data_IF_146776690362
#
_entry.id   IF_146776690362
#
_cell.length_a   1.000
_cell.length_b   1.000
_cell.length_c   1.000
_cell.angle_alpha   90.00
_cell.angle_beta   90.00
_cell.angle_gamma   90.00
#
_symmetry.space_group_name_H-M   'P 1'
#
loop_
_entity.id
_entity.type
_entity.pdbx_description
1 polymer ?
#
# COMPACT_ATOMS: atom_id res chain seq x y z
N UNK A 1 12.35 -10.36 23.74
CA UNK A 1 13.25 -11.41 22.82
C UNK A 1 14.18 -10.58 22.69
N UNK A 2 15.98 -12.13 22.55
CA UNK A 2 16.87 -11.48 22.28
C UNK A 2 17.14 -10.95 20.98
N UNK A 3 17.33 -10.28 20.41
CA UNK A 3 18.26 -9.46 19.26
C UNK A 3 18.88 -10.33 18.45
N UNK A 4 17.93 -10.49 17.32
CA UNK A 4 18.52 -11.53 16.17
C UNK A 4 19.40 -11.18 15.05
N UNK A 5 19.67 -9.75 15.13
CA UNK A 5 20.27 -9.31 14.12
C UNK A 5 21.27 -7.94 14.83
N UNK A 6 22.51 -8.22 14.31
CA UNK A 6 23.52 -6.91 15.08
C UNK A 6 23.05 -5.68 14.11
N UNK A 7 24.11 -5.03 14.45
CA UNK A 7 24.03 -2.94 14.24
C UNK A 7 24.78 -2.97 13.02
N UNK A 8 25.20 -3.54 12.64
CA UNK A 8 26.30 -4.27 11.43
C UNK A 8 25.33 -4.23 10.40
N UNK A 9 24.84 -5.58 10.66
CA UNK A 9 23.12 -5.98 9.64
C UNK A 9 22.21 -4.98 9.28
N UNK A 10 22.01 -4.16 10.42
CA UNK A 10 20.81 -3.65 10.27
C UNK A 10 21.25 -2.41 9.39
N UNK A 11 22.35 -1.95 9.68
CA UNK A 11 22.89 -0.62 8.62
C UNK A 11 23.07 -1.31 7.00
N UNK A 12 23.60 -2.65 7.25
CA UNK A 12 23.66 -3.21 5.39
C UNK A 12 21.98 -3.47 4.66
N UNK A 13 21.12 -3.39 5.66
CA UNK A 13 19.75 -3.42 4.99
C UNK A 13 18.91 -2.04 5.14
N UNK A 14 19.77 -1.18 6.18
CA UNK A 14 19.21 0.03 5.72
C UNK A 14 19.94 1.02 4.54
N UNK A 15 20.87 0.87 4.17
CA UNK A 15 21.78 0.65 2.78
C UNK A 15 21.02 0.17 1.48
N UNK A 16 20.44 -0.83 1.90
CA UNK A 16 20.11 -1.29 0.80
C UNK A 16 19.05 -0.82 -0.18
N UNK A 17 17.89 -0.50 1.41
CA UNK A 17 16.84 0.62 0.78
C UNK A 17 17.37 2.00 -0.19
N UNK A 18 18.54 2.76 0.61
CA UNK A 18 18.61 3.80 0.23
C UNK A 18 19.47 3.46 -1.33
N UNK A 19 20.39 2.57 -1.50
CA UNK A 19 20.57 2.37 -2.88
C UNK A 19 19.81 1.93 -3.62
N UNK A 20 18.69 1.46 -3.78
CA UNK A 20 17.41 1.25 -4.44
C UNK A 20 16.57 2.37 -4.08
N UNK A 21 16.47 3.03 -3.18
CA UNK A 21 15.81 4.28 -4.21
C UNK A 21 16.82 5.34 -5.10
N UNK A 22 17.93 5.05 -4.70
CA UNK A 22 18.73 6.00 -5.29
C UNK A 22 18.61 5.55 -7.04
N UNK A 23 18.80 4.46 -6.85
CA UNK A 23 18.51 3.75 -8.51
C UNK A 23 17.28 4.35 -9.20
N UNK A 24 16.41 3.92 -8.35
CA UNK A 24 14.84 3.87 -8.67
C UNK A 24 14.68 5.47 -9.05
N UNK A 25 14.96 6.58 -8.05
CA UNK A 25 15.44 8.12 -8.61
C UNK A 25 16.18 8.31 -10.23
N UNK A 26 17.05 7.56 -10.16
CA UNK A 26 17.91 7.86 -11.29
C UNK A 26 17.74 7.34 -12.53
N UNK A 27 16.59 6.16 -12.04
CA UNK A 27 15.65 5.44 -13.38
C UNK A 27 14.39 6.69 -13.64
N UNK A 28 13.52 6.99 -13.04
CA UNK A 28 12.71 8.30 -13.06
C UNK A 28 13.21 9.16 -13.72
N UNK A 29 14.57 9.70 -13.32
CA UNK A 29 15.00 10.95 -14.25
C UNK A 29 15.75 10.31 -15.98
N UNK A 30 15.88 9.71 -15.87
CA UNK A 30 15.87 9.13 -17.41
C UNK A 30 14.95 8.68 -18.05
N UNK A 31 13.75 8.31 -17.25
CA UNK A 31 12.78 7.57 -17.74
C UNK A 31 12.23 8.71 -18.84
N UNK A 32 11.81 9.88 -18.66
CA UNK A 32 11.44 11.06 -19.78
C UNK A 32 11.72 11.29 -21.02
N UNK A 33 13.08 10.18 -21.42
CA UNK A 33 13.54 10.19 -22.84
C UNK A 33 12.99 9.10 -23.44
N UNK A 34 12.16 7.95 -22.62
CA UNK A 34 11.32 6.75 -23.05
C UNK A 34 10.50 6.84 -23.61
N UNK A 35 10.07 6.07 -24.81
CA UNK A 35 8.05 5.81 -24.84
C UNK A 35 8.00 4.71 -24.10
N UNK A 36 6.77 5.11 -23.16
CA UNK A 36 5.96 4.40 -22.57
C UNK A 36 5.28 3.39 -23.87
N UNK A 37 4.77 2.28 -23.19
CA UNK A 37 3.73 1.36 -23.69
C UNK A 37 2.17 2.12 -23.36
N UNK A 38 1.80 1.86 -24.73
CA UNK A 38 0.37 2.34 -24.35
C UNK A 38 -1.17 1.79 -22.87
N UNK A 39 -0.81 0.87 -22.44
CA UNK A 39 -1.43 -0.09 -21.95
C UNK A 39 -0.63 -0.27 -20.72
N UNK A 40 0.55 0.42 -20.36
CA UNK A 40 1.66 -0.47 -19.37
C UNK A 40 1.01 0.30 -17.87
N UNK A 41 0.27 0.65 -17.58
CA UNK A 41 -0.44 1.13 -16.44
C UNK A 41 -1.42 -0.13 -16.08
N UNK A 42 -2.36 -0.71 -16.98
CA UNK A 42 -3.25 -1.29 -17.01
C UNK A 42 -2.67 -2.75 -17.08
N UNK A 43 -1.24 -3.15 -17.52
CA UNK A 43 -0.66 -4.16 -17.14
C UNK A 43 0.27 -4.06 -15.53
N UNK A 44 0.89 -3.27 -15.21
CA UNK A 44 1.25 -3.28 -13.97
C UNK A 44 0.08 -2.97 -13.03
N UNK A 45 -0.81 -2.28 -13.16
CA UNK A 45 -2.23 -3.03 -12.62
C UNK A 45 -2.73 -3.79 -11.92
N UNK A 46 -2.66 -4.42 -12.82
CA UNK A 46 -3.11 -6.45 -13.05
C UNK A 46 -1.86 -6.84 -12.22
N UNK A 47 -1.04 -6.47 -12.72
CA UNK A 47 0.17 -7.45 -12.09
C UNK A 47 0.04 -7.37 -10.31
N UNK A 48 0.29 -6.17 -9.92
CA UNK A 48 0.02 -5.63 -8.72
C UNK A 48 -1.05 -5.92 -7.32
N UNK A 49 -2.43 -5.78 -8.47
CA UNK A 49 -3.79 -7.01 -7.90
C UNK A 49 -3.64 -8.05 -7.89
N UNK A 50 -2.96 -8.85 -8.78
CA UNK A 50 -2.75 -10.31 -8.59
C UNK A 50 -1.72 -10.59 -7.33
N UNK A 51 -0.75 -9.70 -7.14
CA UNK A 51 0.34 -9.95 -5.54
C UNK A 51 0.00 -9.62 -4.50
N UNK A 52 -1.21 -8.48 -4.58
CA UNK A 52 -1.95 -7.77 -3.36
C UNK A 52 -2.73 -8.86 -3.37
N UNK A 53 -3.37 -9.67 -4.02
CA UNK A 53 -4.31 -10.69 -3.58
C UNK A 53 -3.37 -12.23 -2.78
N UNK A 54 -2.25 -12.33 -3.70
CA UNK A 54 -1.19 -13.33 -2.77
C UNK A 54 -0.76 -12.97 -1.33
N UNK A 55 -0.40 -11.57 -1.50
CA UNK A 55 0.25 -11.46 -0.16
C UNK A 55 -1.02 -11.38 0.65
N UNK A 56 -2.52 -10.99 0.49
CA UNK A 56 -3.51 -10.98 1.08
C UNK A 56 -3.70 -12.56 1.93
N UNK A 57 -3.85 -13.60 1.08
CA UNK A 57 -3.75 -14.75 1.79
C UNK A 57 -2.12 -15.34 2.19
N UNK A 58 -1.06 -15.34 1.90
CA UNK A 58 -0.22 -15.30 2.38
C UNK A 58 0.36 -14.96 4.22
N UNK A 59 -0.20 -13.74 4.12
CA UNK A 59 -0.60 -13.14 5.70
C UNK A 59 -1.73 -13.39 6.53
N UNK A 60 -2.80 -14.17 5.70
CA UNK A 60 -3.69 -14.84 6.40
C UNK A 60 -3.45 -16.38 6.96
N UNK A 61 -2.79 -17.07 6.25
CA UNK A 61 -2.31 -18.00 6.12
C UNK A 61 -1.58 -18.09 7.42
N UNK A 62 -0.43 -17.30 7.06
CA UNK A 62 0.59 -16.85 8.98
C UNK A 62 -0.18 -16.90 10.30
N UNK A 63 -0.96 -15.74 10.12
CA UNK A 63 -1.51 -15.54 11.07
C UNK A 63 -2.25 -16.63 11.81
N UNK A 64 -2.91 -17.37 11.16
CA UNK A 64 -3.54 -19.12 11.22
C UNK A 64 -2.89 -19.59 11.71
N UNK A 65 -1.80 -19.62 11.48
CA UNK A 65 -0.42 -21.19 11.60
C UNK A 65 0.32 -20.43 13.08
N UNK A 66 0.42 -18.84 12.68
CA UNK A 66 1.42 -18.67 14.52
C UNK A 66 0.61 -17.78 15.60
N UNK A 67 -0.88 -17.86 15.42
CA UNK A 67 -2.02 -16.93 15.94
C UNK A 67 -1.52 -15.76 17.32
N UNK A 68 -0.42 -15.43 16.82
CA UNK A 68 0.11 -14.82 17.95
C UNK A 68 1.09 -13.08 17.19
N UNK A 69 0.34 -12.82 16.25
CA UNK A 69 0.56 -11.35 15.54
C UNK A 69 -0.63 -10.83 15.01
N UNK A 70 -1.51 -9.89 15.31
CA UNK A 70 -2.68 -9.43 14.68
C UNK A 70 -2.59 -8.41 13.52
N UNK A 71 -1.09 -8.06 13.65
CA UNK A 71 -0.43 -7.37 11.78
C UNK A 71 -0.74 -7.80 10.89
N UNK A 72 -0.62 -9.39 11.02
CA UNK A 72 -0.56 -10.44 9.59
C UNK A 72 -1.82 -10.58 9.50
N UNK A 73 -3.12 -10.51 10.23
CA UNK A 73 -4.68 -10.54 9.99
C UNK A 73 -5.16 -9.55 9.52
N UNK A 74 -4.68 -7.98 9.61
CA UNK A 74 -5.19 -6.60 9.55
C UNK A 74 -4.56 -6.55 7.90
N UNK A 75 -2.95 -6.71 7.64
CA UNK A 75 -2.27 -6.44 6.53
C UNK A 75 -2.95 -7.84 5.92
N UNK A 76 -3.17 -9.29 5.99
CA UNK A 76 -4.21 -9.87 5.30
C UNK A 76 -5.30 -9.90 4.62
N UNK A 77 -6.12 -8.93 5.73
CA UNK A 77 -7.20 -8.66 5.13
C UNK A 77 -7.57 -7.36 4.01
N UNK A 78 -6.73 -6.14 4.38
CA UNK A 78 -6.29 -5.31 4.15
C UNK A 78 -5.78 -5.19 2.71
N UNK A 79 -5.00 -6.15 2.77
CA UNK A 79 -4.30 -6.50 0.91
C UNK A 79 -5.14 -7.20 -0.05
N UNK A 80 -6.22 -8.12 0.74
CA UNK A 80 -7.19 -8.77 -0.20
C UNK A 80 -8.69 -7.69 -0.58
N UNK A 81 -8.67 -6.62 0.58
CA UNK A 81 -9.81 -5.51 -0.34
C UNK A 81 -9.21 -4.81 -1.12
N UNK A 82 -7.99 -4.43 -0.97
CA UNK A 82 -7.40 -3.87 -1.88
C UNK A 82 -7.40 -3.93 -3.03
N UNK A 83 -6.43 -5.64 -3.43
CA UNK A 83 -6.87 -6.53 -4.68
C UNK A 83 -8.18 -6.81 -4.89
N UNK A 84 -9.28 -6.82 -4.41
CA UNK A 84 -10.61 -6.49 -4.88
C UNK A 84 -10.94 -5.15 -5.29
N UNK A 85 -10.58 -4.26 -5.16
CA UNK A 85 -10.91 -2.68 -5.27
C UNK A 85 -9.82 -2.59 -6.65
N UNK A 86 -8.71 -3.21 -6.90
CA UNK A 86 -7.65 -3.06 -8.20
C UNK A 86 -8.16 -3.69 -9.33
N UNK A 87 -9.12 -4.68 -8.57
CA UNK A 87 -9.59 -5.39 -10.08
C UNK A 87 -10.72 -4.65 -10.45
N UNK A 88 -11.39 -4.37 -9.69
CA UNK A 88 -12.62 -3.41 -9.48
C UNK A 88 -12.63 -2.27 -10.42
N UNK A 89 -10.96 -1.49 -10.23
CA UNK A 89 -10.97 -0.58 -11.20
C UNK A 89 -10.47 -1.33 -12.82
N UNK A 90 -9.88 -1.89 -12.74
CA UNK A 90 -9.47 -2.45 -13.74
C UNK A 90 -10.45 -2.49 -14.65
N UNK A 91 -11.56 -3.45 -14.58
CA UNK A 91 -12.44 -3.70 -14.87
C UNK A 91 -13.72 -2.35 -15.31
N UNK A 92 -13.25 -1.50 -14.80
CA UNK A 92 -13.97 -0.12 -14.71
C UNK A 92 -13.15 0.61 -16.17
N UNK A 93 -11.73 0.35 -15.79
CA UNK A 93 -10.90 0.75 -17.21
C UNK A 93 -10.94 0.56 -18.29
N UNK A 94 -11.56 -0.92 -18.38
CA UNK A 94 -11.75 -1.68 -19.96
C UNK A 94 -12.78 -1.02 -20.75
N UNK A 95 -12.58 -0.57 -21.67
CA UNK A 95 -13.83 -0.46 -23.19
C UNK A 95 -14.76 -1.37 -22.98
N UNK A 96 -14.48 -2.83 -22.86
CA UNK A 96 -15.03 -3.94 -23.04
C UNK A 96 -16.20 -4.16 -22.02
N UNK A 97 -16.18 -3.59 -20.51
CA UNK A 97 -17.16 -3.72 -19.44
C UNK A 97 -17.78 -2.08 -19.46
N UNK A 98 -17.58 -1.43 -20.24
CA UNK A 98 -18.08 0.41 -19.84
C UNK A 98 -19.68 0.52 -20.20
N UNK A 99 -20.27 -0.86 -20.97
CA UNK A 99 -21.28 -1.01 -21.19
C UNK A 99 -22.84 -1.29 -19.34
N UNK A 100 -21.79 -2.08 -18.95
CA UNK A 100 -22.20 -2.69 -17.80
C UNK A 100 -21.95 -1.03 -15.97
N UNK A 101 -21.15 -0.41 -16.59
CA UNK A 101 -21.25 0.55 -15.95
C UNK A 101 -21.22 1.74 -15.99
N UNK A 102 -22.69 2.51 -15.06
CA UNK A 102 -22.63 3.79 -15.69
C UNK A 102 -21.73 5.10 -15.11
N UNK A 103 -20.66 4.76 -14.26
CA UNK A 103 -19.16 5.59 -13.99
C UNK A 103 -18.78 6.34 -15.46
N UNK A 104 -18.54 7.96 -15.36
CA UNK A 104 -17.44 8.35 -16.13
C UNK A 104 -16.62 7.86 -16.02
N UNK A 105 -15.33 6.89 -17.08
CA UNK A 105 -14.36 6.82 -17.01
C UNK A 105 -13.59 7.41 -17.36
N UNK A 106 -13.91 8.71 -18.01
CA UNK A 106 -12.31 9.50 -18.20
C UNK A 106 -12.09 11.16 -16.97
N UNK A 107 -12.20 10.04 -15.95
CA UNK A 107 -11.48 11.03 -15.02
C UNK A 107 -10.27 10.75 -14.61
N UNK A 108 -8.85 11.59 -14.84
CA UNK A 108 -7.42 11.42 -14.28
C UNK A 108 -7.09 10.73 -13.27
N UNK A 109 -8.02 10.86 -12.22
CA UNK A 109 -7.85 10.67 -11.12
C UNK A 109 -9.12 9.59 -10.47
N UNK A 110 -9.15 8.72 -10.91
CA UNK A 110 -10.51 7.82 -10.76
C UNK A 110 -10.56 7.58 -9.01
N UNK A 111 -11.73 8.30 -8.54
CA UNK A 111 -11.79 8.13 -7.06
C UNK A 111 -11.81 6.83 -6.69
N UNK A 112 -12.05 5.74 -7.08
CA UNK A 112 -11.64 4.08 -6.65
C UNK A 112 -9.93 4.26 -6.37
N UNK A 113 -9.27 4.50 -7.38
CA UNK A 113 -7.64 4.40 -7.34
C UNK A 113 -7.40 4.66 -6.23
N UNK A 114 -7.83 6.48 -5.91
CA UNK A 114 -7.46 7.37 -5.00
C UNK A 114 -7.41 6.36 -3.68
N UNK A 115 -9.24 6.23 -3.63
CA UNK A 115 -9.67 5.37 -2.48
C UNK A 115 -8.69 4.09 -2.01
N UNK A 116 -8.51 3.10 -2.99
CA UNK A 116 -7.56 1.79 -2.69
C UNK A 116 -6.19 2.55 -1.98
N UNK A 117 -5.85 3.66 -2.33
CA UNK A 117 -4.34 3.74 -1.71
C UNK A 117 -4.68 4.68 -0.80
N UNK A 118 -5.37 5.63 -0.36
CA UNK A 118 -6.17 5.84 1.17
C UNK A 118 -6.06 4.19 2.39
N UNK A 119 -6.94 3.56 1.61
CA UNK A 119 -7.08 2.55 2.64
C UNK A 119 -6.31 1.67 2.85
N UNK A 120 -5.13 1.45 1.93
CA UNK A 120 -3.82 0.52 2.24
C UNK A 120 -3.20 1.49 3.28
N UNK A 121 -2.75 2.28 2.76
CA UNK A 121 -1.98 3.64 4.17
C UNK A 121 -2.47 3.35 5.24
N UNK A 122 -3.61 3.06 5.56
CA UNK A 122 -4.68 3.04 6.93
C UNK A 122 -3.84 2.03 7.31
N UNK A 123 -4.65 0.81 6.83
CA UNK A 123 -4.08 -0.56 6.75
C UNK A 123 -2.36 -0.56 7.17
N UNK A 124 -1.65 -0.09 6.72
CA UNK A 124 -0.56 -0.19 7.18
C UNK A 124 -0.20 0.63 8.63
N UNK A 125 -0.87 1.86 8.22
CA UNK A 125 -0.94 2.64 9.64
C UNK A 125 -0.98 1.71 11.23
N UNK A 126 -2.16 1.19 11.10
CA UNK A 126 -3.20 0.34 11.89
C UNK A 126 -2.34 -0.67 12.23
N UNK A 127 -1.40 -1.49 11.21
CA UNK A 127 -0.70 -2.73 11.53
C UNK A 127 0.50 -2.55 12.19
N UNK A 128 1.14 -1.16 11.93
CA UNK A 128 2.62 -0.41 12.80
C UNK A 128 1.53 -0.16 14.31
N UNK A 129 0.44 0.03 14.76
CA UNK A 129 -0.32 0.12 16.06
C UNK A 129 -0.39 -1.10 16.67
N UNK A 130 -0.96 -1.86 15.90
CA UNK A 130 -1.38 -3.31 16.98
C UNK A 130 0.15 -3.86 17.00
N UNK A 131 1.05 -3.78 16.24
CA UNK A 131 2.43 -4.33 16.68
C UNK A 131 2.81 -3.81 17.94
N UNK A 132 2.85 -2.09 18.29
CA UNK A 132 3.27 -2.07 19.26
C UNK A 132 2.66 -2.57 20.99
N UNK A 133 0.86 -2.82 20.72
CA UNK A 133 0.33 -3.26 21.58
C UNK A 133 0.71 -4.66 22.01
N UNK A 134 1.49 -5.56 21.46
CA UNK A 134 1.84 -6.94 21.58
C UNK A 134 1.80 -7.30 22.59
N UNK A 135 2.36 -6.44 23.77
CA UNK A 135 2.85 -6.26 25.09
C UNK A 135 1.61 -6.90 26.10
N UNK A 136 0.39 -6.49 25.75
CA UNK A 136 -1.06 -6.68 26.97
C UNK A 136 -1.98 -7.45 26.22
N UNK A 137 -2.23 -8.55 26.60
CA UNK A 137 -3.52 -9.66 26.62
C UNK A 137 -3.82 -9.82 25.11
N UNK A 138 -3.68 -11.73 24.67
CA UNK A 138 -3.69 -12.10 23.76
C UNK A 138 -5.25 -12.78 23.50
N UNK A 139 -6.11 -12.63 24.18
CA UNK A 139 -7.80 -13.47 23.29
C UNK A 139 -8.47 -12.08 23.11
N UNK A 140 -8.42 -10.60 23.31
CA UNK A 140 -9.35 -9.70 23.25
C UNK A 140 -9.38 -9.14 21.67
N UNK A 141 -7.93 -9.36 21.32
CA UNK A 141 -7.57 -9.01 20.34
C UNK A 141 -7.91 -9.11 18.66
N UNK A 142 -8.52 -10.76 18.85
CA UNK A 142 -8.45 -10.96 17.32
C UNK A 142 -9.97 -10.77 17.08
N UNK A 143 -10.53 -10.36 18.27
CA UNK A 143 -12.35 -9.54 18.01
C UNK A 143 -11.84 -8.11 17.71
N UNK A 144 -11.13 -7.24 18.33
CA UNK A 144 -10.46 -6.29 18.27
C UNK A 144 -9.75 -5.93 16.81
N UNK A 145 -9.34 -7.02 15.76
CA UNK A 145 -8.47 -6.78 15.01
C UNK A 145 -9.78 -6.94 13.75
N UNK A 146 -10.39 -7.81 13.74
CA UNK A 146 -11.97 -8.04 12.85
C UNK A 146 -12.96 -6.77 13.17
N UNK A 147 -13.16 -6.14 14.29
CA UNK A 147 -13.54 -4.61 14.51
C UNK A 147 -12.84 -3.47 13.73
N UNK A 148 -11.55 -3.81 13.95
CA UNK A 148 -10.72 -2.83 13.57
C UNK A 148 -10.45 -2.90 12.12
N UNK A 149 -10.92 -4.02 11.41
CA UNK A 149 -11.03 -4.03 9.68
C UNK A 149 -12.68 -3.81 9.62
N UNK A 150 -13.50 -4.45 10.15
CA UNK A 150 -14.74 -4.03 9.82
C UNK A 150 -15.07 -2.36 10.36
N UNK A 151 -14.01 -1.96 11.27
CA UNK A 151 -14.37 -0.19 11.07
C UNK A 151 -13.74 0.63 10.17
N UNK A 152 -12.14 -0.31 9.44
CA UNK A 152 -11.71 0.02 8.54
C UNK A 152 -12.56 0.13 7.46
N UNK A 153 -13.12 -1.12 7.14
CA UNK A 153 -13.98 -0.90 5.55
C UNK A 153 -15.35 -0.63 6.00
N UNK A 154 -16.20 -0.29 7.43
CA UNK A 154 -17.12 0.29 7.72
C UNK A 154 -17.16 1.59 7.33
N UNK A 155 -15.53 2.60 7.41
CA UNK A 155 -15.16 3.88 7.47
C UNK A 155 -15.04 4.05 5.99
N UNK A 156 -14.42 3.17 5.84
CA UNK A 156 -13.95 3.03 4.21
C UNK A 156 -15.22 3.51 3.09
N UNK A 157 -16.43 2.40 3.36
CA UNK A 157 -17.72 2.77 2.60
C UNK A 157 -18.51 3.68 3.29
N UNK A 158 -18.37 4.27 4.33
CA UNK A 158 -19.10 5.62 4.78
C UNK A 158 -18.21 6.83 4.58
N UNK A 159 -16.72 6.83 4.28
CA UNK A 159 -16.43 7.88 3.83
C UNK A 159 -16.64 7.66 1.92
N UNK A 160 -16.63 6.68 1.45
CA UNK A 160 -17.54 6.72 -0.02
C UNK A 160 -18.47 6.96 -0.14
N UNK A 161 -19.19 6.82 0.42
CA UNK A 161 -21.07 6.84 0.50
C UNK A 161 -21.50 8.43 0.97
N UNK A 162 -20.76 8.86 1.94
CA UNK A 162 -21.11 10.12 2.35
C UNK A 162 -20.14 10.66 1.17
N UNK A 163 -19.06 10.88 0.99
CA UNK A 163 -17.77 11.33 0.16
C UNK A 163 -18.60 11.65 -1.16
N UNK A 164 -19.16 10.82 -1.97
CA UNK A 164 -20.02 10.99 -3.47
C UNK A 164 -21.14 11.78 -3.07
N UNK A 165 -21.66 12.09 -2.38
CA UNK A 165 -22.63 13.18 -2.09
C UNK A 165 -22.52 14.93 -1.67
N UNK A 166 -21.03 14.85 -0.60
CA UNK A 166 -20.66 15.45 -0.38
C UNK A 166 -19.97 16.57 -1.34
N UNK A 167 -18.86 16.12 -2.24
CA UNK A 167 -17.99 16.76 -3.22
C UNK A 167 -18.52 16.57 -4.47
N UNK A 168 -19.88 16.21 -4.50
CA UNK A 168 -20.59 16.63 -6.18
C UNK A 168 -20.59 18.50 -6.50
N UNK A 169 -19.64 19.30 -5.99
CA UNK A 169 -19.58 20.32 -6.52
C UNK A 169 -18.05 19.98 -6.19
N UNK A 170 -17.00 19.86 -5.57
CA UNK A 170 -15.91 19.73 -5.85
C UNK A 170 -15.21 19.35 -7.06
N UNK A 171 -14.27 19.86 -7.41
CA UNK A 171 -13.58 19.28 -8.98
C UNK A 171 -12.74 17.96 -8.37
N UNK A 172 -12.79 16.96 -9.28
CA UNK A 172 -12.24 15.50 -9.03
C UNK A 172 -10.51 15.74 -8.41
N UNK A 173 -10.19 17.01 -8.72
CA UNK A 173 -8.93 16.95 -8.64
C UNK A 173 -8.58 17.36 -7.31
N UNK A 174 -9.03 18.38 -6.31
CA UNK A 174 -9.21 18.62 -5.12
C UNK A 174 -9.22 17.83 -3.94
N UNK A 175 -10.35 16.96 -4.45
CA UNK A 175 -10.61 15.40 -3.72
C UNK A 175 -9.29 14.42 -4.03
N UNK A 176 -8.51 14.11 -5.09
CA UNK A 176 -7.94 13.48 -5.37
C UNK A 176 -6.45 14.37 -4.50
N UNK A 177 -6.17 15.45 -4.45
CA UNK A 177 -5.36 16.36 -3.27
C UNK A 177 -5.24 16.09 -1.96
N UNK A 178 -5.98 16.36 -1.88
CA UNK A 178 -6.44 16.19 -0.38
C UNK A 178 -6.48 14.36 0.70
N UNK A 179 -6.84 13.58 -0.24
CA UNK A 179 -6.98 12.37 0.09
C UNK A 179 -5.68 11.97 0.16
N UNK A 180 -4.90 12.27 -0.97
CA UNK A 180 -3.46 11.40 -1.28
C UNK A 180 -2.85 11.90 -0.13
N UNK A 181 -2.85 13.21 0.00
CA UNK A 181 -1.93 13.60 0.84
C UNK A 181 -2.10 13.44 2.16
N UNK A 182 -3.42 12.87 2.69
CA UNK A 182 -3.54 12.24 4.21
C UNK A 182 -3.01 11.00 3.85
N UNK A 183 -3.14 9.76 2.63
CA UNK A 183 -2.78 8.96 2.71
C UNK A 183 -0.73 8.68 2.83
N UNK A 184 -0.11 10.34 2.37
CA UNK A 184 1.60 10.06 2.43
C UNK A 184 1.47 10.38 3.78
N UNK A 185 0.33 11.36 4.85
CA UNK A 185 1.27 11.42 5.91
C UNK A 185 1.11 9.80 7.03
N UNK A 186 -0.06 9.39 6.66
CA UNK A 186 -0.50 7.88 7.13
C UNK A 186 1.21 6.98 6.89
N UNK A 187 1.61 6.98 5.50
CA UNK A 187 2.59 6.35 5.53
C UNK A 187 3.60 6.89 6.13
N UNK A 188 4.35 7.84 6.26
CA UNK A 188 5.18 8.27 7.01
C UNK A 188 5.29 8.39 8.14
N UNK A 189 4.19 8.60 8.48
CA UNK A 189 4.09 8.00 10.49
C UNK A 189 4.13 6.64 10.59
N UNK A 190 3.83 5.68 9.47
CA UNK A 190 3.94 4.10 10.00
C UNK A 190 5.54 3.91 9.56
N UNK A 191 5.98 4.75 8.68
CA UNK A 191 7.62 4.60 8.19
C UNK A 191 8.57 4.57 9.69
N UNK A 192 8.42 6.00 10.12
CA UNK A 192 8.70 6.50 11.37
C UNK A 192 8.44 5.29 12.70
N UNK A 193 7.48 5.19 12.82
CA UNK A 193 7.15 4.14 13.63
C UNK A 193 7.63 2.52 13.53
N UNK A 194 8.39 2.39 12.22
CA UNK A 194 8.04 0.73 12.30
C UNK A 194 10.05 1.12 12.77
N UNK A 195 10.55 2.09 12.23
CA UNK A 195 12.35 2.41 12.48
C UNK A 195 12.12 2.82 13.81
N UNK A 196 11.86 3.23 14.52
CA UNK A 196 11.54 3.88 16.08
C UNK A 196 11.64 2.46 16.87
N UNK A 197 10.60 1.25 16.44
CA UNK A 197 10.25 0.28 17.19
C UNK A 197 11.94 -0.74 17.20
N UNK A 198 12.73 -0.70 16.68
CA UNK A 198 13.86 -1.19 16.69
C UNK A 198 13.30 -2.98 16.01
N UNK A 199 12.36 -2.89 15.16
CA UNK A 199 11.88 -4.52 15.15
C UNK A 199 13.14 -4.67 14.08
N UNK A 200 13.32 -4.23 13.45
CA UNK A 200 14.86 -4.63 12.29
C UNK A 200 15.98 -5.34 13.04
N UNK A 201 15.72 -5.42 14.55
CA UNK A 201 16.74 -6.01 15.04
C UNK A 201 16.34 -7.53 15.87
N UNK A 202 14.85 -7.51 15.41
CA UNK A 202 14.42 -8.50 16.27
C UNK A 202 13.77 -9.80 14.98
N UNK A 203 13.21 -9.25 13.81
CA UNK A 203 12.52 -9.84 13.13
C UNK A 203 12.63 -9.19 11.86
N UNK A 204 12.75 -10.22 10.58
CA UNK A 204 13.77 -10.09 9.43
C UNK A 204 12.00 -9.70 8.56
N UNK A 205 10.76 -9.58 8.94
CA UNK A 205 9.67 -9.47 8.22
C UNK A 205 9.67 -7.61 8.46
N UNK A 206 9.68 -7.02 9.61
CA UNK A 206 9.71 -5.65 9.86
C UNK A 206 10.94 -4.56 8.95
N UNK A 207 11.88 -5.67 8.40
CA UNK A 207 12.87 -4.89 7.42
C UNK A 207 11.92 -5.11 5.84
N UNK A 208 11.49 -5.93 5.77
CA UNK A 208 10.44 -5.87 4.56
C UNK A 208 9.36 -5.04 4.51
N UNK A 209 8.56 -5.07 5.79
CA UNK A 209 7.67 -3.86 5.69
C UNK A 209 8.31 -2.40 5.70
N UNK A 210 9.67 -2.32 6.11
CA UNK A 210 10.11 -0.91 5.85
C UNK A 210 9.92 -0.82 4.38
N UNK A 211 10.89 -1.77 4.32
CA UNK A 211 11.22 -1.55 2.34
C UNK A 211 10.33 -1.15 1.50
N UNK A 212 9.21 -1.91 1.79
CA UNK A 212 8.06 -2.00 1.16
C UNK A 212 6.93 -0.21 1.07
N UNK A 213 7.29 0.15 2.63
CA UNK A 213 6.44 1.62 2.63
C UNK A 213 7.41 2.56 2.20
N UNK A 214 8.49 2.48 1.87
CA UNK A 214 9.20 3.38 1.15
C UNK A 214 8.93 3.68 -0.47
N UNK A 215 8.92 2.54 -1.08
CA UNK A 215 8.28 2.42 -2.27
C UNK A 215 6.66 2.93 -2.26
N UNK A 216 6.11 2.60 -1.62
CA UNK A 216 4.82 3.19 -1.15
C UNK A 216 4.54 4.54 -1.00
N UNK A 217 5.88 5.97 -0.38
CA UNK A 217 5.73 6.63 -0.13
C UNK A 217 5.86 7.01 -1.64
N UNK A 218 7.20 6.60 -1.89
CA UNK A 218 7.65 6.94 -3.59
C UNK A 218 6.31 7.04 -4.50
N UNK A 219 5.31 6.10 -4.66
CA UNK A 219 4.36 5.75 -5.38
C UNK A 219 3.39 6.90 -4.75
N UNK A 220 3.13 7.32 -3.60
CA UNK A 220 2.34 8.15 -3.57
C UNK A 220 2.73 9.44 -3.87
N UNK A 221 4.12 9.93 -3.49
CA UNK A 221 4.64 11.52 -4.46
C UNK A 221 4.86 11.37 -5.84
N UNK A 222 5.03 10.94 -6.23
CA UNK A 222 4.50 10.69 -8.04
C UNK A 222 3.34 10.53 -8.38
N UNK A 223 2.21 9.95 -7.75
CA UNK A 223 0.61 10.27 -7.96
C UNK A 223 0.11 11.43 -7.46
N UNK A 224 0.86 12.82 -6.31
CA UNK A 224 0.28 13.68 -6.16
C UNK A 224 0.13 14.81 -7.41
N UNK A 225 -1.24 15.63 -7.38
CA UNK A 225 -1.31 16.22 -8.49
C UNK A 225 -0.68 17.13 -9.31
N UNK A 226 0.11 18.10 -7.75
CA UNK A 226 0.17 19.12 -7.93
C UNK A 226 1.78 19.03 -8.04
N UNK A 227 2.45 18.02 -7.78
CA UNK A 227 3.69 17.71 -8.49
C UNK A 227 4.46 17.16 -9.88
N UNK A 228 3.26 17.13 -10.42
CA UNK A 228 2.96 16.07 -11.53
C UNK A 228 3.42 17.38 -13.26
N UNK A 229 4.30 17.66 -13.31
CA UNK A 229 4.80 18.25 -14.45
C UNK A 229 4.45 17.52 -15.61
N UNK A 230 4.53 16.50 -15.77
CA UNK A 230 4.00 15.51 -16.47
C UNK A 230 3.55 14.16 -16.24
N UNK A 231 2.15 14.85 -16.41
CA UNK A 231 1.44 13.73 -15.90
C UNK A 231 0.89 12.54 -16.21
N UNK A 232 1.46 12.30 -17.29
CA UNK A 232 1.57 10.42 -17.91
C UNK A 232 2.66 9.75 -17.18
N UNK A 233 3.51 10.36 -17.14
CA UNK A 233 5.00 10.11 -17.07
C UNK A 233 5.00 9.86 -15.18
N UNK A 234 4.70 10.46 -14.40
CA UNK A 234 4.49 10.51 -13.16
C UNK A 234 3.48 9.74 -12.24
N UNK A 235 2.39 9.39 -13.35
CA UNK A 235 1.63 8.09 -13.07
C UNK A 235 2.30 6.57 -13.34
N UNK A 236 2.83 6.96 -14.41
CA UNK A 236 3.52 5.37 -14.25
C UNK A 236 4.69 5.25 -13.31
N UNK A 237 5.28 6.49 -13.42
CA UNK A 237 6.44 5.79 -12.24
C UNK A 237 5.91 5.39 -10.72
N UNK A 238 4.26 6.53 -10.69
CA UNK A 238 3.99 5.84 -9.53
C UNK A 238 3.38 4.49 -9.74
N UNK A 239 2.82 4.13 -10.09
CA UNK A 239 2.17 3.00 -10.55
C UNK A 239 3.09 1.32 -10.62
N UNK A 240 4.17 1.66 -10.99
CA UNK A 240 5.77 0.89 -10.99
C UNK A 240 6.06 1.18 -9.37
N UNK A 241 6.12 2.63 -8.71
CA UNK A 241 6.58 2.21 -7.84
C UNK A 241 5.88 1.47 -6.88
N UNK A 242 4.14 1.09 -6.98
CA UNK A 242 3.47 1.04 -6.18
C UNK A 242 3.56 -1.03 -6.33
N UNK A 243 3.84 -1.09 -7.57
CA UNK A 243 3.80 -2.78 -8.18
C UNK A 243 5.29 -3.10 -7.27
N UNK A 244 6.87 -2.47 -6.96
CA UNK A 244 7.99 -2.55 -6.21
C UNK A 244 7.37 -2.63 -5.21
N UNK A 245 6.80 -2.12 -4.39
CA UNK A 245 6.29 -2.54 -3.25
C UNK A 245 5.66 -3.47 -2.74
N UNK A 246 4.76 -4.01 -3.75
CA UNK A 246 4.11 -4.93 -3.76
C UNK A 246 5.15 -6.34 -3.43
N UNK A 247 5.85 -6.45 -4.43
CA UNK A 247 6.53 -7.58 -5.07
C UNK A 247 8.00 -7.85 -3.57
N UNK A 248 8.38 -6.42 -3.36
CA UNK A 248 9.18 -6.47 -1.91
C UNK A 248 7.94 -6.87 -0.89
N UNK A 249 7.09 -6.60 -0.74
CA UNK A 249 6.27 -7.04 0.69
C UNK A 249 6.03 -9.33 0.35
N UNK A 250 5.18 -9.37 -0.98
CA UNK A 250 5.41 -10.68 -1.46
C UNK A 250 6.93 -11.50 -1.21
N UNK A 251 7.91 -10.76 -1.47
CA UNK A 251 9.18 -11.47 -0.91
C UNK A 251 9.52 -11.69 0.71
N UNK A 252 8.94 -10.35 1.20
CA UNK A 252 9.52 -10.58 2.55
C UNK A 252 8.26 -11.18 3.41
N UNK A 253 6.90 -11.75 2.79
CA UNK A 253 6.45 -13.15 3.23
C UNK A 253 6.52 -14.62 3.28
N UNK A 254 7.19 -14.11 1.48
CA UNK A 254 7.81 -15.93 1.04
C UNK A 254 9.07 -16.19 2.36
N UNK A 255 10.08 -15.24 2.04
CA UNK A 255 11.23 -15.37 3.07
C UNK A 255 11.13 -15.54 4.50
N UNK A 256 9.81 -15.00 4.96
CA UNK A 256 9.99 -15.36 6.56
C UNK A 256 8.33 -16.45 6.95
N UNK A 257 8.19 -17.33 5.74
CA UNK A 257 7.24 -18.25 6.41
C UNK A 257 7.79 -19.20 7.20
N UNK A 258 9.04 -19.76 7.37
CA UNK A 258 9.75 -20.33 8.23
C UNK A 258 9.98 -19.72 9.65
N UNK A 259 9.87 -18.16 9.40
CA UNK A 259 10.68 -17.55 11.19
C UNK A 259 9.43 -17.42 11.72
#
# INVERSE_FOLDING_TARGET
MREKFTKNQVKEKELIILTSIFFFLLFAYLSGEFAWMKDFQLLVDLFAGIFAFFIGILSLVRFYTKRNYVNYLLLGLGFLTVSLLEVFQLLLSLQAFSDFFTMPSSEVFPSTVVLSRVFLSFVFFLSWIMTKEEYMVRAVKEKLAFVAILFAISTFVIVVSTFSNLFVGLEAYTFAIVMQTLALMFYLLTLIGYTRSRGMYFRNFDFWIIFSLTFSILSQIFFLPYLNLEYELMLNLSTLAKFISYTILLIGFLSSIYE
#
